data_IF_893408476275
#
_entry.id   IF_893408476275
#
_cell.length_a   1.000
_cell.length_b   1.000
_cell.length_c   1.000
_cell.angle_alpha   90.00
_cell.angle_beta   90.00
_cell.angle_gamma   90.00
#
_symmetry.space_group_name_H-M   'P 1'
#
loop_
_entity.id
_entity.type
_entity.pdbx_description
1 polymer ?
#
# COMPACT_ATOMS: atom_id res chain seq x y z
N UNK A 1 1.65 -21.82 -17.87
CA UNK A 1 2.09 -20.35 -18.38
C UNK A 1 1.12 -19.51 -18.92
N UNK A 2 -0.21 -20.17 -19.56
CA UNK A 2 -0.78 -19.43 -20.57
C UNK A 2 -1.61 -19.33 -19.73
N UNK A 3 -2.50 -19.62 -18.83
CA UNK A 3 -3.47 -18.56 -17.53
C UNK A 3 -3.14 -17.77 -17.73
N UNK A 4 -1.63 -17.05 -16.88
CA UNK A 4 -1.70 -15.76 -17.14
C UNK A 4 -1.77 -15.15 -18.05
N UNK A 5 -1.46 -15.37 -19.21
CA UNK A 5 -1.37 -14.57 -20.55
C UNK A 5 -2.58 -14.67 -20.79
N UNK A 6 -3.42 -15.18 -20.62
CA UNK A 6 -5.43 -15.03 -20.58
C UNK A 6 -5.97 -13.50 -20.01
N UNK A 7 -5.52 -13.82 -18.93
CA UNK A 7 -5.93 -12.96 -17.56
C UNK A 7 -5.54 -11.83 -17.55
N UNK A 8 -4.00 -11.45 -18.14
CA UNK A 8 -3.45 -10.57 -18.21
C UNK A 8 -3.87 -9.65 -20.06
N UNK A 9 -4.13 -9.95 -20.76
CA UNK A 9 -4.63 -9.60 -21.71
C UNK A 9 -6.49 -9.28 -21.40
N UNK A 10 -6.83 -10.04 -20.76
CA UNK A 10 -8.40 -9.41 -20.47
C UNK A 10 -8.78 -8.17 -19.40
N UNK A 11 -7.60 -8.37 -18.99
CA UNK A 11 -7.32 -7.21 -18.34
C UNK A 11 -6.92 -5.56 -18.78
N UNK A 12 -6.17 -5.81 -19.74
CA UNK A 12 -5.59 -4.71 -20.65
C UNK A 12 -7.14 -4.76 -21.76
N UNK A 13 -7.64 -5.36 -21.88
CA UNK A 13 -9.05 -5.31 -22.70
C UNK A 13 -10.46 -4.48 -21.88
N UNK A 14 -9.78 -5.09 -20.77
CA UNK A 14 -11.28 -4.03 -19.94
C UNK A 14 -10.86 -2.36 -19.68
N UNK A 15 -9.16 -2.29 -19.25
CA UNK A 15 -8.52 -1.02 -19.22
C UNK A 15 -9.03 0.20 -20.53
N UNK A 16 -9.06 -0.50 -21.88
CA UNK A 16 -9.29 0.12 -23.18
C UNK A 16 -10.46 0.24 -23.34
N UNK A 17 -10.98 -0.69 -22.63
CA UNK A 17 -12.70 -0.38 -22.74
C UNK A 17 -13.31 0.80 -21.89
N UNK A 18 -12.63 1.11 -20.91
CA UNK A 18 -13.00 1.84 -19.72
C UNK A 18 -12.36 3.33 -19.67
N UNK A 19 -11.09 3.34 -19.98
CA UNK A 19 -10.81 4.57 -20.81
C UNK A 19 -11.12 5.33 -21.81
N UNK A 20 -12.39 4.68 -22.50
CA UNK A 20 -13.25 5.54 -23.40
C UNK A 20 -14.44 5.74 -23.12
N UNK A 21 -15.20 5.32 -22.05
CA UNK A 21 -16.13 6.12 -21.23
C UNK A 21 -15.67 6.68 -20.48
N UNK A 22 -16.22 8.64 -20.40
CA UNK A 22 -16.37 9.45 -19.88
C UNK A 22 -17.07 8.96 -17.84
N UNK A 23 -16.28 9.12 -16.57
CA UNK A 23 -16.80 8.04 -15.41
C UNK A 23 -16.66 9.83 -14.78
N UNK A 24 -17.57 9.85 -13.98
CA UNK A 24 -18.10 11.10 -13.19
C UNK A 24 -17.89 10.69 -11.95
N UNK A 25 -18.17 9.48 -11.41
CA UNK A 25 -17.91 9.12 -9.81
C UNK A 25 -17.20 7.77 -9.47
N UNK A 26 -17.64 7.13 -8.08
CA UNK A 26 -17.47 5.74 -8.16
C UNK A 26 -18.11 5.24 -8.62
N UNK A 27 -19.83 5.03 -8.22
CA UNK A 27 -20.50 4.74 -8.54
C UNK A 27 -21.00 3.57 -10.04
N UNK A 28 -20.33 4.86 -10.89
CA UNK A 28 -20.58 4.58 -12.40
C UNK A 28 -19.35 3.55 -12.35
N UNK A 29 -18.33 3.63 -12.19
CA UNK A 29 -17.42 2.74 -12.25
C UNK A 29 -17.43 1.49 -11.47
N UNK A 30 -18.19 1.11 -10.36
CA UNK A 30 -18.64 0.34 -9.77
C UNK A 30 -19.50 -0.55 -10.84
N UNK A 31 -20.42 0.27 -11.70
CA UNK A 31 -21.94 -0.94 -12.48
C UNK A 31 -20.97 -0.95 -13.91
N UNK A 32 -19.93 0.11 -14.37
CA UNK A 32 -19.22 -0.39 -15.48
C UNK A 32 -17.98 -1.50 -15.44
N UNK A 33 -17.13 -1.57 -14.10
CA UNK A 33 -16.60 -2.68 -13.93
C UNK A 33 -17.79 -4.00 -13.34
N UNK A 34 -18.86 -4.10 -13.25
CA UNK A 34 -19.66 -5.22 -13.40
C UNK A 34 -19.77 -5.37 -14.93
N UNK A 35 -20.65 -4.76 -15.66
CA UNK A 35 -20.67 -4.61 -16.83
C UNK A 35 -19.80 -5.25 -17.73
N UNK A 36 -18.62 -4.97 -17.71
CA UNK A 36 -17.16 -5.07 -18.41
C UNK A 36 -17.08 -6.56 -17.67
N UNK A 37 -16.96 -6.85 -16.88
CA UNK A 37 -16.18 -8.23 -16.02
C UNK A 37 -17.32 -9.15 -16.32
N UNK A 38 -18.94 -9.02 -16.55
CA UNK A 38 -19.84 -9.77 -17.10
C UNK A 38 -19.71 -10.48 -18.54
N UNK A 39 -19.36 -9.00 -19.49
CA UNK A 39 -18.89 -9.42 -20.86
C UNK A 39 -17.59 -10.13 -21.41
N UNK A 40 -16.37 -9.92 -20.40
CA UNK A 40 -15.44 -11.00 -20.30
C UNK A 40 -14.89 -11.62 -19.53
N UNK A 41 -16.29 -12.39 -18.93
CA UNK A 41 -16.49 -13.52 -18.13
C UNK A 41 -15.00 -13.30 -16.94
N UNK A 42 -14.75 -12.55 -16.34
CA UNK A 42 -14.11 -12.07 -15.23
C UNK A 42 -14.03 -11.73 -14.04
N UNK A 43 -13.11 -12.31 -12.67
CA UNK A 43 -13.55 -12.05 -11.65
C UNK A 43 -13.52 -10.81 -11.34
N UNK A 44 -14.46 -10.22 -10.62
CA UNK A 44 -14.71 -8.76 -10.45
C UNK A 44 -13.00 -8.13 -9.95
N UNK A 45 -12.46 -7.16 -10.79
CA UNK A 45 -10.92 -6.75 -10.32
C UNK A 45 -10.97 -6.08 -8.98
N UNK A 46 -10.26 -5.96 -8.07
CA UNK A 46 -9.99 -4.92 -7.08
C UNK A 46 -9.41 -3.70 -8.10
N UNK A 47 -9.41 -2.23 -7.42
CA UNK A 47 -9.10 -1.21 -8.00
C UNK A 47 -7.55 -0.94 -8.09
N UNK A 48 -6.66 -1.86 -6.80
CA UNK A 48 -5.12 -2.06 -7.06
C UNK A 48 -5.00 -2.85 -7.94
N UNK A 49 -5.54 -4.08 -8.67
CA UNK A 49 -5.33 -4.76 -9.50
C UNK A 49 -5.74 -4.45 -11.03
N UNK A 50 -5.99 -3.22 -11.28
CA UNK A 50 -6.57 -2.06 -12.23
C UNK A 50 -5.52 -1.11 -12.33
N UNK A 51 -5.47 -0.68 -11.66
CA UNK A 51 -4.46 -0.17 -11.44
C UNK A 51 -2.99 -0.43 -11.55
N UNK A 52 -2.45 -1.13 -11.22
CA UNK A 52 -1.14 -2.22 -11.88
C UNK A 52 -0.86 -2.64 -13.08
N UNK A 53 -1.99 -3.03 -13.53
CA UNK A 53 -2.55 -2.96 -15.26
C UNK A 53 -2.36 -1.68 -15.42
N UNK A 54 -2.96 -0.92 -15.04
CA UNK A 54 -2.98 0.38 -15.91
C UNK A 54 -1.35 0.92 -16.14
N UNK A 55 -0.47 0.93 -15.34
CA UNK A 55 0.44 1.69 -15.06
C UNK A 55 1.36 1.26 -16.05
N UNK A 56 1.44 -0.33 -15.79
CA UNK A 56 2.26 -1.14 -16.95
C UNK A 56 1.99 -1.14 -18.16
N UNK A 57 0.50 -0.70 -18.80
CA UNK A 57 0.38 -0.39 -19.92
C UNK A 57 0.33 0.88 -20.80
N UNK A 58 0.66 2.31 -19.71
CA UNK A 58 1.08 3.48 -20.01
C UNK A 58 2.85 3.17 -19.74
N UNK A 59 3.60 2.38 -19.20
CA UNK A 59 4.95 2.32 -19.70
C UNK A 59 5.15 1.54 -20.70
N UNK A 60 4.18 0.73 -20.98
CA UNK A 60 4.88 0.18 -22.36
C UNK A 60 4.00 1.04 -23.59
N UNK A 61 3.83 1.94 -23.56
CA UNK A 61 3.45 3.22 -24.52
C UNK A 61 2.09 2.62 -25.08
N UNK A 62 1.03 1.81 -24.42
CA UNK A 62 0.09 1.21 -25.13
C UNK A 62 -1.28 2.09 -25.15
N UNK A 63 -1.28 2.75 -24.10
CA UNK A 63 -2.31 3.90 -23.80
C UNK A 63 -1.92 4.92 -23.12
N UNK A 64 -2.68 5.88 -23.28
CA UNK A 64 -2.36 7.76 -22.83
C UNK A 64 -2.60 7.70 -21.23
N UNK A 65 -2.25 8.56 -20.83
CA UNK A 65 -2.57 8.93 -19.06
C UNK A 65 -4.27 9.82 -19.12
N UNK A 66 -5.02 9.07 -18.98
CA UNK A 66 -6.14 9.63 -18.28
C UNK A 66 -6.63 9.81 -16.96
N UNK A 67 -6.63 11.12 -16.61
CA UNK A 67 -6.53 11.79 -14.90
C UNK A 67 -7.73 11.70 -14.63
N UNK A 68 -9.22 11.33 -15.19
CA UNK A 68 -10.72 11.10 -14.92
C UNK A 68 -10.43 9.49 -14.22
N UNK A 69 -10.01 9.01 -15.17
CA UNK A 69 -9.78 7.07 -14.57
C UNK A 69 -9.04 7.17 -13.66
N UNK A 70 -7.96 7.56 -13.35
CA UNK A 70 -7.00 7.74 -11.97
C UNK A 70 -7.68 8.20 -11.20
N UNK A 71 -8.49 9.13 -11.04
CA UNK A 71 -9.07 9.66 -10.03
C UNK A 71 -9.99 8.63 -9.13
N UNK A 72 -10.84 8.33 -10.24
CA UNK A 72 -11.97 7.51 -10.28
C UNK A 72 -11.52 5.84 -9.34
N UNK A 73 -10.73 5.58 -9.98
CA UNK A 73 -9.84 4.56 -9.05
C UNK A 73 -8.92 4.46 -7.80
N UNK A 74 -9.14 6.07 -7.32
CA UNK A 74 -8.52 6.35 -6.18
C UNK A 74 -9.36 5.82 -4.86
N UNK A 75 -8.52 5.24 -3.84
CA UNK A 75 -9.59 4.44 -2.68
C UNK A 75 -9.37 6.30 -2.01
N UNK A 76 -10.18 6.14 -0.89
CA UNK A 76 -10.61 7.12 0.37
C UNK A 76 -9.88 8.12 -0.21
N UNK A 77 -10.23 9.45 -0.87
CA UNK A 77 -9.86 10.28 -1.51
C UNK A 77 -9.05 11.20 -0.36
N UNK A 78 -9.50 10.82 0.89
CA UNK A 78 -9.00 11.94 1.85
C UNK A 78 -7.57 11.43 2.50
N UNK A 79 -7.43 10.43 2.47
CA UNK A 79 -6.11 9.92 3.17
C UNK A 79 -4.64 10.35 2.54
N UNK A 80 -4.46 10.93 1.92
CA UNK A 80 -3.04 11.97 1.52
C UNK A 80 -3.66 13.40 1.26
N UNK A 81 -4.68 14.36 1.57
CA UNK A 81 -5.23 15.11 0.67
C UNK A 81 -4.03 16.39 1.36
N UNK A 82 -3.24 15.99 1.79
CA UNK A 82 -2.52 17.05 2.66
C UNK A 82 -1.28 16.93 1.41
N UNK A 83 -0.90 15.98 0.88
CA UNK A 83 0.02 15.54 -0.05
C UNK A 83 1.22 14.69 0.52
N UNK A 84 0.93 14.40 1.95
CA UNK A 84 2.06 13.91 2.70
C UNK A 84 1.67 12.23 2.44
N UNK A 85 2.61 11.49 2.56
CA UNK A 85 2.30 9.87 2.72
C UNK A 85 2.83 9.24 4.41
N UNK A 86 1.69 9.26 5.31
CA UNK A 86 2.00 8.81 6.73
C UNK A 86 2.31 7.68 6.59
N UNK A 87 3.54 6.80 6.81
CA UNK A 87 4.50 5.93 7.24
C UNK A 87 4.99 4.93 8.13
N UNK A 88 3.90 4.66 9.11
CA UNK A 88 4.52 3.87 10.19
C UNK A 88 5.40 2.52 9.94
N UNK A 89 6.13 2.73 10.72
CA UNK A 89 6.75 1.71 10.97
C UNK A 89 7.42 1.04 12.08
N UNK A 90 7.17 -0.14 12.61
CA UNK A 90 7.20 -1.09 14.05
C UNK A 90 8.85 -1.67 14.12
N UNK A 91 9.73 -1.37 15.29
CA UNK A 91 10.50 -2.24 15.62
C UNK A 91 10.64 -3.49 16.34
N UNK A 92 11.35 -4.30 15.87
CA UNK A 92 11.44 -5.96 16.78
C UNK A 92 10.94 -5.63 18.09
N UNK A 93 10.04 -6.78 18.59
CA UNK A 93 10.45 -6.72 20.09
C UNK A 93 11.73 -6.57 20.78
N UNK A 94 11.75 -6.14 21.99
CA UNK A 94 13.14 -5.65 22.74
C UNK A 94 12.23 -5.44 24.56
N UNK A 95 13.23 -5.93 25.01
CA UNK A 95 12.96 -5.48 26.69
C UNK A 95 12.79 -3.64 26.68
N UNK A 96 11.46 -4.29 27.50
CA UNK A 96 11.27 -2.37 28.23
C UNK A 96 11.80 -2.09 29.40
N UNK A 97 13.04 -1.38 29.76
CA UNK A 97 13.09 -1.29 30.85
C UNK A 97 12.38 -0.77 31.89
N UNK A 98 10.66 -0.29 31.97
CA UNK A 98 9.85 0.25 32.66
C UNK A 98 9.02 -1.14 32.71
N UNK A 99 8.76 -0.67 34.15
CA UNK A 99 7.27 -1.52 34.65
C UNK A 99 6.38 -1.01 34.90
N UNK A 100 5.34 -1.10 33.28
CA UNK A 100 4.55 -0.06 33.23
C UNK A 100 3.07 -0.94 33.70
N UNK A 101 2.68 -1.32 34.95
CA UNK A 101 0.85 -1.44 34.84
C UNK A 101 -0.35 -1.82 33.69
N UNK A 102 -0.05 -0.66 32.73
CA UNK A 102 -0.85 0.15 31.55
C UNK A 102 -0.58 -0.45 30.50
N UNK A 103 0.73 -0.95 30.38
CA UNK A 103 1.36 -1.67 29.06
C UNK A 103 1.36 -2.33 28.43
N UNK A 104 0.43 -2.81 27.65
CA UNK A 104 0.26 -4.16 27.54
C UNK A 104 1.51 -5.37 26.81
N UNK A 105 1.87 -6.30 27.33
CA UNK A 105 2.89 -7.38 26.43
C UNK A 105 2.01 -8.43 25.84
N UNK A 106 2.51 -8.37 24.81
CA UNK A 106 2.42 -9.40 23.63
C UNK A 106 3.37 -10.00 23.41
N UNK A 107 3.11 -11.43 23.41
CA UNK A 107 4.88 -12.47 22.69
C UNK A 107 5.28 -11.55 21.79
N UNK A 108 5.99 -11.76 21.18
CA UNK A 108 7.06 -11.40 19.86
C UNK A 108 6.66 -9.68 19.70
N UNK A 109 5.84 -9.02 20.05
CA UNK A 109 5.32 -7.74 19.97
C UNK A 109 5.91 -6.63 20.30
N UNK A 110 6.48 -5.71 19.86
CA UNK A 110 6.80 -3.97 20.59
C UNK A 110 5.84 -3.78 21.57
N UNK A 111 6.53 -3.16 23.09
CA UNK A 111 6.10 -3.13 24.08
C UNK A 111 4.93 -2.04 23.93
N UNK A 112 3.65 -2.21 24.45
CA UNK A 112 2.60 -1.29 23.68
C UNK A 112 1.56 -1.34 22.85
N UNK A 113 1.60 -2.44 21.93
CA UNK A 113 1.44 -3.02 21.01
C UNK A 113 0.74 -4.25 20.48
N UNK A 114 -0.52 -4.50 19.90
CA UNK A 114 -1.03 -5.67 19.73
C UNK A 114 -1.27 -6.47 18.27
N UNK A 115 -0.65 -7.62 18.39
CA UNK A 115 -0.83 -8.19 16.90
C UNK A 115 -1.78 -8.23 16.03
N UNK A 116 -3.09 -7.72 16.52
CA UNK A 116 -4.02 -7.75 15.80
C UNK A 116 -4.30 -5.71 15.38
N UNK A 117 -3.55 -5.30 15.67
CA UNK A 117 -3.79 -4.10 14.99
C UNK A 117 -2.96 -3.69 13.53
N UNK A 118 -3.71 -2.55 12.57
CA UNK A 118 -3.66 -3.03 11.28
C UNK A 118 -2.07 -2.54 10.69
N UNK A 119 -1.19 -1.27 11.37
CA UNK A 119 0.19 -1.52 11.28
C UNK A 119 1.30 -2.68 11.80
N UNK A 120 0.51 -3.07 13.00
CA UNK A 120 1.63 -4.35 13.53
C UNK A 120 1.37 -5.74 12.78
N UNK A 121 0.46 -5.55 11.75
CA UNK A 121 -0.32 -6.86 11.15
C UNK A 121 0.52 -6.50 9.87
N UNK A 122 0.76 -5.39 9.45
CA UNK A 122 1.78 -4.91 8.26
C UNK A 122 3.34 -4.95 8.46
N UNK A 123 3.61 -4.78 9.88
CA UNK A 123 5.21 -4.99 10.70
C UNK A 123 5.49 -7.06 10.59
N UNK A 124 4.93 -7.42 10.89
CA UNK A 124 4.57 -8.76 11.42
C UNK A 124 4.96 -9.64 9.88
N UNK A 125 4.04 -9.39 8.68
CA UNK A 125 4.08 -9.58 7.46
C UNK A 125 5.72 -9.36 6.77
N UNK A 126 5.91 -8.04 7.42
CA UNK A 126 7.42 -8.24 6.71
C UNK A 126 8.61 -8.40 7.44
N UNK A 127 8.14 -8.99 8.93
CA UNK A 127 9.45 -9.50 10.18
C UNK A 127 9.86 -8.47 10.72
N UNK A 128 9.03 -7.55 10.55
CA UNK A 128 9.94 -5.93 11.37
C UNK A 128 10.90 -5.56 10.54
N UNK A 129 11.11 -6.19 9.26
CA UNK A 129 12.59 -5.49 8.71
C UNK A 129 12.10 -4.14 8.19
N UNK A 130 12.47 -2.88 8.58
CA UNK A 130 12.61 -1.20 8.28
C UNK A 130 12.44 -1.37 6.60
N UNK A 131 12.92 -1.86 5.74
CA UNK A 131 13.01 -1.63 4.12
C UNK A 131 12.19 -1.99 3.76
N UNK A 132 11.62 -3.37 4.17
CA UNK A 132 10.45 -4.23 3.69
C UNK A 132 9.23 -3.35 3.89
N UNK A 133 9.02 -3.06 5.27
CA UNK A 133 7.75 -2.22 5.70
C UNK A 133 7.55 -0.88 5.03
N UNK A 134 8.19 -0.04 4.59
CA UNK A 134 8.18 0.99 3.84
C UNK A 134 7.99 0.72 2.47
N UNK A 135 8.92 -0.17 1.64
CA UNK A 135 8.73 -0.54 0.41
C UNK A 135 6.62 -0.90 0.52
N UNK A 136 6.66 -1.88 0.97
CA UNK A 136 5.23 -2.54 1.07
C UNK A 136 4.59 -1.67 1.43
N UNK A 137 4.62 0.04 2.20
CA UNK A 137 3.43 0.64 2.69
C UNK A 137 3.51 1.98 1.36
N UNK A 138 4.39 1.71 0.57
CA UNK A 138 4.89 2.73 -0.50
C UNK A 138 3.77 2.23 -2.02
N UNK A 139 4.48 0.97 -1.82
CA UNK A 139 3.18 0.31 -3.07
C UNK A 139 1.82 0.10 -2.74
N UNK A 140 1.48 -0.09 -1.54
CA UNK A 140 0.07 -0.05 -1.00
C UNK A 140 -0.21 1.26 -1.58
N UNK A 141 -0.10 2.14 -1.19
CA UNK A 141 -0.37 3.61 -1.23
C UNK A 141 -0.48 3.96 -2.77
N UNK A 142 0.67 3.59 -3.64
CA UNK A 142 0.43 3.68 -4.85
C UNK A 142 -0.53 2.91 -5.78
N UNK A 143 -0.65 1.94 -5.56
CA UNK A 143 -1.37 0.88 -5.88
C UNK A 143 -3.07 1.42 -5.36
N UNK A 144 -3.25 2.19 -4.62
CA UNK A 144 -4.04 3.01 -4.09
C UNK A 144 -4.56 4.16 -4.83
N UNK A 145 -3.55 4.97 -5.44
CA UNK A 145 -3.71 6.09 -5.98
C UNK A 145 -3.40 7.26 -5.40
N UNK A 146 -2.64 7.07 -4.27
CA UNK A 146 -2.22 8.01 -3.28
C UNK A 146 -0.91 8.94 -3.79
N UNK A 147 -0.25 9.68 -3.72
CA UNK A 147 0.86 9.90 -4.08
C UNK A 147 1.96 9.64 -2.90
N UNK A 148 3.05 9.42 -3.43
CA UNK A 148 4.19 9.37 -2.07
C UNK A 148 5.40 10.26 -2.27
N UNK A 149 5.04 11.29 -3.07
CA UNK A 149 6.01 11.99 -3.26
C UNK A 149 6.54 12.92 -1.75
N UNK A 150 5.87 12.96 -0.97
CA UNK A 150 6.56 13.46 0.46
C UNK A 150 6.22 12.65 1.53
N UNK A 151 7.41 12.16 2.42
CA UNK A 151 6.58 10.87 3.06
C UNK A 151 7.35 11.65 4.71
N UNK A 152 5.86 11.30 5.66
CA UNK A 152 6.52 11.39 7.24
C UNK A 152 6.40 9.77 8.13
N UNK A 153 7.89 10.15 7.78
CA UNK A 153 8.42 8.45 8.59
C UNK A 153 7.95 8.75 10.37
N UNK A 154 6.98 7.53 10.78
CA UNK A 154 6.73 7.14 11.98
C UNK A 154 7.50 6.11 12.40
N UNK A 155 8.32 6.26 13.39
CA UNK A 155 8.99 4.83 14.82
C UNK A 155 7.91 4.76 15.08
N UNK A 156 7.24 3.30 15.68
CA UNK A 156 6.34 2.78 16.50
C UNK A 156 7.10 1.75 16.83
N UNK A 157 6.83 1.53 18.48
CA UNK A 157 7.27 0.88 19.32
C UNK A 157 7.72 1.40 20.74
N UNK A 158 7.59 2.15 21.36
CA UNK A 158 7.84 2.74 22.65
C UNK A 158 8.59 3.45 23.24
N UNK A 159 9.88 2.06 22.75
CA UNK A 159 10.95 2.45 23.34
C UNK A 159 12.36 2.12 22.19
N UNK A 160 12.11 2.72 21.28
CA UNK A 160 13.01 3.35 20.53
C UNK A 160 14.67 3.53 20.54
N UNK A 161 14.23 4.01 21.27
CA UNK A 161 15.57 5.72 22.13
C UNK A 161 15.99 3.99 23.26
N UNK A 162 16.19 2.99 23.59
CA UNK A 162 16.29 2.36 24.49
C UNK A 162 17.54 1.27 23.67
N UNK A 163 16.46 0.94 22.53
CA UNK A 163 17.49 -0.26 21.71
C UNK A 163 18.51 -0.14 21.09
N UNK A 164 19.59 -0.37 21.29
CA UNK A 164 20.95 0.03 20.74
C UNK A 164 21.52 0.37 19.88
N UNK A 165 22.16 1.41 19.90
CA UNK A 165 22.80 2.55 19.21
C UNK A 165 23.12 2.15 17.70
N UNK A 166 23.96 0.67 17.60
CA UNK A 166 23.86 0.19 16.54
C UNK A 166 22.51 -0.55 15.47
N UNK A 167 21.95 -1.27 16.41
CA UNK A 167 20.24 -1.14 15.83
C UNK A 167 19.58 -0.33 15.20
N UNK A 168 19.40 0.79 16.07
CA UNK A 168 18.49 2.41 15.61
C UNK A 168 18.66 2.87 14.72
N UNK A 169 20.59 3.17 14.47
CA UNK A 169 21.43 3.52 13.08
C UNK A 169 20.48 2.85 11.93
N UNK A 170 21.17 1.63 12.16
CA UNK A 170 20.24 0.55 10.75
C UNK A 170 19.50 0.49 10.72
N UNK A 171 18.41 0.71 11.49
CA UNK A 171 17.04 0.83 11.54
C UNK A 171 16.60 1.86 10.52
N UNK A 172 17.02 2.76 11.11
CA UNK A 172 16.68 4.42 10.11
C UNK A 172 17.29 4.29 9.23
N UNK A 173 18.46 3.74 8.79
CA UNK A 173 18.83 4.35 7.33
C UNK A 173 18.46 3.15 6.48
N UNK A 174 17.82 1.79 6.60
CA UNK A 174 17.03 0.62 5.92
C UNK A 174 15.89 2.00 5.75
N UNK A 175 15.32 2.41 6.49
CA UNK A 175 13.94 3.40 6.03
C UNK A 175 14.09 4.01 5.33
N UNK A 176 15.20 5.34 4.68
CA UNK A 176 15.95 5.78 4.56
C UNK A 176 16.14 5.35 2.94
N UNK A 177 16.55 4.50 2.77
CA UNK A 177 16.80 3.35 1.83
C UNK A 177 15.87 2.96 0.91
N UNK A 178 14.61 2.59 1.43
CA UNK A 178 13.82 2.26 1.34
C UNK A 178 12.72 3.33 0.28
N UNK A 179 13.13 4.95 0.81
CA UNK A 179 12.15 5.87 0.89
C UNK A 179 13.05 7.02 -0.69
N UNK A 180 14.33 6.21 -0.87
CA UNK A 180 15.33 6.70 -1.87
C UNK A 180 15.02 5.72 -3.18
#
# INVERSE_FOLDING_TARGET
MEIKNSVIKAYDNFIKLATKKLLKDSEEFLALKKEISGKLQLPLPTNADLREHYEKMIAAKKIKRNINFEQVMQSRKIRTQSGVAVIAVLTKAYPCPGKCLYCPTEKDMPKSYLSNEPAVMRAISSQFNPYKQVRNRLRSLELNGHKTDKIELIVMGGTFSYLPKPYQLKFITECFRAAN
#
